data_IF_875268575244
#
_entry.id   IF_875268575244
#
_cell.length_a   1.000
_cell.length_b   1.000
_cell.length_c   1.000
_cell.angle_alpha   90.00
_cell.angle_beta   90.00
_cell.angle_gamma   90.00
#
_symmetry.space_group_name_H-M   'P 1'
#
loop_
_entity.id
_entity.type
_entity.pdbx_description
1 polymer ?
#
# COMPACT_ATOMS: atom_id res chain seq x y z
N UNK A 1 14.18 -13.39 1.28
CA UNK A 1 13.09 -14.22 0.51
C UNK A 1 12.50 -13.84 -0.37
N UNK A 2 12.50 -14.32 -0.93
CA UNK A 2 12.35 -14.15 -2.73
C UNK A 2 11.23 -15.12 -3.70
N UNK A 3 9.89 -14.59 -3.41
CA UNK A 3 9.23 -14.79 -4.03
C UNK A 3 8.99 -14.65 -5.51
N UNK A 4 8.82 -15.01 -6.77
CA UNK A 4 9.03 -14.97 -8.30
C UNK A 4 7.49 -14.47 -8.51
N UNK A 5 6.85 -12.92 -7.38
CA UNK A 5 5.75 -12.57 -8.11
C UNK A 5 6.89 -11.11 -8.69
N UNK A 6 6.25 -10.55 -9.83
CA UNK A 6 6.46 -9.66 -10.92
C UNK A 6 5.47 -8.70 -10.41
N UNK A 7 6.37 -7.91 -10.47
CA UNK A 7 5.42 -5.97 -10.30
C UNK A 7 6.23 -5.22 -11.14
N UNK A 8 5.47 -4.08 -12.00
CA UNK A 8 5.92 -3.88 -12.43
C UNK A 8 5.20 -2.48 -12.68
N UNK A 9 5.75 -1.17 -12.62
CA UNK A 9 5.52 0.17 -12.57
C UNK A 9 5.43 0.73 -13.97
N UNK A 10 4.09 1.10 -14.85
CA UNK A 10 4.18 2.02 -15.77
C UNK A 10 3.81 3.28 -15.73
N UNK A 11 4.64 4.74 -15.48
CA UNK A 11 4.06 5.81 -15.66
C UNK A 11 3.59 6.18 -17.11
N UNK A 12 1.85 6.44 -17.37
CA UNK A 12 1.25 7.22 -18.29
C UNK A 12 0.50 8.02 -17.86
N UNK A 13 1.20 9.39 -17.69
CA UNK A 13 0.68 10.85 -17.75
C UNK A 13 0.45 10.73 -16.67
N UNK A 14 -0.68 11.22 -15.98
CA UNK A 14 -0.95 10.99 -14.12
C UNK A 14 -0.99 10.24 -14.03
N UNK A 15 -1.55 8.91 -14.46
CA UNK A 15 -2.02 7.73 -14.01
C UNK A 15 -0.01 6.91 -13.57
N UNK A 16 -0.35 6.05 -12.80
CA UNK A 16 0.54 4.80 -12.58
C UNK A 16 -0.29 3.38 -12.62
N UNK A 17 0.31 2.91 -13.37
CA UNK A 17 0.01 1.40 -13.48
C UNK A 17 1.00 0.32 -12.64
N UNK A 18 0.18 -0.11 -11.50
CA UNK A 18 1.13 -1.12 -10.79
C UNK A 18 0.41 -2.77 -11.82
N UNK A 19 0.72 -3.43 -11.69
CA UNK A 19 0.36 -5.19 -12.65
C UNK A 19 1.39 -5.86 -12.45
N UNK A 20 1.11 -7.45 -12.91
CA UNK A 20 1.66 -8.06 -12.78
C UNK A 20 1.04 -10.07 -12.17
N UNK A 21 1.90 -10.39 -11.80
CA UNK A 21 1.07 -11.79 -11.29
C UNK A 21 1.52 -12.18 -10.23
N UNK A 22 0.88 -13.22 -9.41
CA UNK A 22 0.82 -13.31 -8.47
C UNK A 22 1.63 -15.18 -8.58
N UNK A 23 2.83 -15.60 -7.86
CA UNK A 23 3.54 -16.84 -7.99
C UNK A 23 3.29 -17.14 -6.47
N UNK A 24 2.97 -18.84 -6.48
CA UNK A 24 2.91 -19.45 -5.09
C UNK A 24 4.80 -19.96 -4.70
N UNK A 25 5.52 -20.24 -5.35
CA UNK A 25 6.26 -20.62 -5.66
C UNK A 25 7.12 -19.49 -4.96
N UNK A 26 8.70 -20.30 -3.89
CA UNK A 26 9.54 -19.74 -3.32
C UNK A 26 9.55 -18.79 -2.27
N UNK A 27 7.98 -19.17 -1.44
CA UNK A 27 7.46 -18.16 -0.26
C UNK A 27 7.26 -16.67 -0.77
N UNK A 28 6.57 -16.85 -2.03
CA UNK A 28 5.82 -15.66 -2.75
C UNK A 28 4.54 -15.29 -2.44
N UNK A 29 3.61 -14.85 -3.16
CA UNK A 29 2.44 -14.28 -2.93
C UNK A 29 1.60 -13.02 -2.24
N UNK A 30 3.12 -12.36 -2.35
CA UNK A 30 2.59 -11.05 -2.72
C UNK A 30 3.58 -10.15 -3.60
N UNK A 31 3.17 -8.92 -4.26
CA UNK A 31 3.92 -7.99 -5.15
C UNK A 31 3.64 -6.85 -4.50
N UNK A 32 4.43 -5.64 -4.35
CA UNK A 32 4.55 -4.17 -3.56
C UNK A 32 5.08 -3.41 -4.92
N UNK A 33 4.37 -2.12 -4.83
CA UNK A 33 5.13 -0.61 -5.40
C UNK A 33 4.89 0.44 -4.16
N UNK A 34 5.70 0.78 -3.94
CA UNK A 34 6.33 1.75 -3.09
C UNK A 34 6.84 3.38 -4.48
N UNK A 35 6.62 4.16 -3.29
CA UNK A 35 7.18 5.97 -3.57
C UNK A 35 7.49 6.34 -2.40
N UNK A 36 9.18 7.00 -2.19
CA UNK A 36 9.47 7.94 -1.05
C UNK A 36 8.80 9.00 -1.48
N UNK A 37 8.10 10.19 -0.38
CA UNK A 37 7.56 11.08 0.25
C UNK A 37 8.41 11.82 1.08
N UNK A 38 8.46 12.95 1.06
CA UNK A 38 9.04 13.78 2.19
C UNK A 38 8.51 13.48 3.86
N UNK A 39 9.60 13.65 4.62
CA UNK A 39 9.27 13.88 5.96
C UNK A 39 8.31 14.50 6.01
N UNK A 40 7.46 14.57 7.26
CA UNK A 40 6.68 15.88 7.49
C UNK A 40 5.40 16.21 6.14
N UNK A 41 5.34 15.47 5.31
CA UNK A 41 4.36 15.72 3.84
C UNK A 41 3.03 15.73 4.41
N UNK A 42 2.91 14.48 5.49
CA UNK A 42 1.39 14.13 6.16
C UNK A 42 0.84 14.88 6.80
N UNK A 43 2.07 16.07 7.78
CA UNK A 43 1.90 16.44 8.85
C UNK A 43 0.14 17.42 9.12
N UNK A 44 -0.39 17.36 10.21
CA UNK A 44 -1.53 18.40 9.77
C UNK A 44 -2.63 17.78 9.29
N UNK A 45 -2.54 16.48 8.59
CA UNK A 45 -3.77 15.69 7.84
C UNK A 45 -4.53 14.55 8.39
N UNK A 46 -5.78 14.61 7.92
CA UNK A 46 -6.49 13.65 8.90
C UNK A 46 -6.88 12.49 7.88
N UNK A 47 -6.22 12.31 7.06
CA UNK A 47 -6.41 11.15 5.51
C UNK A 47 -5.61 11.19 4.42
N UNK A 48 -6.16 10.23 3.71
CA UNK A 48 -5.56 10.13 2.36
C UNK A 48 -6.55 10.06 1.40
N UNK A 49 -6.37 10.26 0.41
CA UNK A 49 -7.36 9.81 -0.90
C UNK A 49 -6.52 9.84 -2.16
N UNK A 50 -6.91 9.05 -3.37
CA UNK A 50 -6.91 8.94 -4.39
C UNK A 50 -7.89 7.72 -5.54
N UNK A 51 -7.69 8.07 -6.72
CA UNK A 51 -8.61 7.79 -7.86
C UNK A 51 -8.03 5.72 -8.03
N UNK A 52 -8.59 5.10 -8.22
CA UNK A 52 -8.36 3.78 -8.77
C UNK A 52 -9.15 3.15 -9.04
N UNK A 53 -8.40 2.01 -10.77
CA UNK A 53 -9.76 1.18 -10.93
C UNK A 53 -8.31 -0.09 -10.58
N UNK A 54 -9.75 -1.29 -11.08
CA UNK A 54 -8.30 -2.67 -10.77
C UNK A 54 -9.15 -3.62 -11.79
N UNK A 55 -8.20 -4.95 -12.09
CA UNK A 55 -9.12 -6.62 -12.17
C UNK A 55 -9.21 -6.64 -10.43
N UNK A 56 -10.71 -6.83 -10.64
CA UNK A 56 -11.60 -7.11 -9.60
C UNK A 56 -10.87 -8.13 -8.38
N UNK A 57 -9.94 -7.26 -7.55
CA UNK A 57 -8.97 -7.94 -6.61
C UNK A 57 -8.57 -7.15 -5.43
N UNK A 58 -8.55 -7.44 -4.40
CA UNK A 58 -7.87 -7.01 -3.72
C UNK A 58 -6.79 -6.15 -3.17
N UNK A 59 -6.68 -5.23 -2.82
CA UNK A 59 -4.93 -4.49 -2.66
C UNK A 59 -5.54 -3.64 -1.48
N UNK A 60 -4.39 -3.33 -0.84
CA UNK A 60 -4.14 -2.82 0.51
C UNK A 60 -3.02 -1.40 -0.04
N UNK A 61 -3.28 -0.34 0.49
CA UNK A 61 -2.23 0.47 0.77
C UNK A 61 -1.51 0.63 1.85
N UNK A 62 -0.30 0.89 2.30
CA UNK A 62 0.52 1.06 2.78
C UNK A 62 1.33 2.47 2.97
N UNK A 63 1.63 2.72 3.87
CA UNK A 63 2.27 3.61 4.89
C UNK A 63 3.42 3.40 5.71
N UNK A 64 4.73 3.55 5.39
CA UNK A 64 6.00 3.28 6.05
C UNK A 64 6.49 4.26 6.88
N UNK A 65 6.56 5.00 7.99
CA UNK A 65 6.99 5.20 8.75
C UNK A 65 8.60 4.97 9.44
N UNK A 66 9.29 6.02 9.18
CA UNK A 66 10.70 5.83 9.64
C UNK A 66 10.82 4.78 11.41
N UNK A 67 11.20 3.65 12.15
CA UNK A 67 11.02 2.98 12.91
C UNK A 67 12.46 2.32 13.73
N UNK A 68 12.25 2.40 15.02
CA UNK A 68 13.90 1.66 15.39
C UNK A 68 13.58 0.37 16.55
N UNK A 69 12.53 -0.40 15.81
CA UNK A 69 12.06 -1.53 16.08
C UNK A 69 13.15 -2.38 15.75
N UNK A 70 13.14 -3.67 16.35
CA UNK A 70 13.88 -4.53 16.02
C UNK A 70 14.09 -5.51 14.40
N UNK A 71 13.22 -5.03 14.19
CA UNK A 71 13.02 -5.58 12.72
C UNK A 71 13.12 -4.79 11.56
N UNK A 72 13.41 -3.24 12.35
CA UNK A 72 13.64 -2.00 11.15
C UNK A 72 12.47 -1.91 10.07
N UNK A 73 11.19 -2.45 10.53
CA UNK A 73 10.18 -2.07 9.46
C UNK A 73 8.93 -1.97 10.28
N UNK A 74 7.85 -1.08 9.84
CA UNK A 74 6.51 -0.74 9.85
C UNK A 74 5.42 -0.54 8.78
N UNK A 75 4.40 -0.93 9.14
CA UNK A 75 3.61 -0.17 7.74
C UNK A 75 2.41 0.05 8.29
N UNK A 76 1.63 1.12 8.11
CA UNK A 76 0.35 1.25 8.54
C UNK A 76 -0.46 0.91 7.35
N UNK A 77 -1.00 0.24 7.48
CA UNK A 77 -2.10 -0.30 6.07
C UNK A 77 -3.74 -0.44 6.22
N UNK A 78 -4.50 -0.74 5.24
CA UNK A 78 -5.77 -0.31 4.82
C UNK A 78 -5.94 -1.33 3.57
N UNK A 79 -7.23 -2.26 3.53
CA UNK A 79 -7.57 -2.88 2.39
C UNK A 79 -8.36 -1.99 1.94
N UNK A 80 -8.44 -2.16 0.35
CA UNK A 80 -9.50 -1.73 -0.70
C UNK A 80 -9.58 -2.73 -1.50
N UNK A 81 -10.80 -3.10 -2.06
CA UNK A 81 -11.35 -3.32 -3.08
C UNK A 81 -11.98 -2.63 -4.34
N UNK A 82 -10.57 -2.63 -5.77
CA UNK A 82 -10.91 -1.90 -6.51
C UNK A 82 -11.57 -2.50 -7.61
N UNK A 83 -12.58 -1.95 -8.37
CA UNK A 83 -13.17 -2.01 -9.10
C UNK A 83 -12.97 -2.05 -11.09
N UNK A 84 -13.81 -2.37 -12.12
CA UNK A 84 -12.75 -2.30 -12.89
C UNK A 84 -13.09 -0.87 -13.72
N UNK A 85 -14.22 0.38 -13.35
CA UNK A 85 -14.14 1.54 -13.10
C UNK A 85 -13.48 1.98 -12.26
N UNK A 86 -13.09 3.81 -12.67
CA UNK A 86 -12.86 4.46 -11.96
C UNK A 86 -13.30 4.95 -10.34
N UNK A 87 -12.87 4.72 -8.98
CA UNK A 87 -13.39 5.72 -8.09
C UNK A 87 -12.72 6.36 -6.98
N UNK A 88 -13.21 7.06 -6.49
CA UNK A 88 -12.61 7.64 -5.18
C UNK A 88 -12.61 6.81 -4.52
N UNK A 89 -11.18 6.39 -3.66
CA UNK A 89 -10.87 6.29 -2.48
C UNK A 89 -10.21 6.80 -1.47
N UNK A 90 -11.03 7.11 0.13
CA UNK A 90 -10.79 8.29 0.74
C UNK A 90 -10.66 7.33 2.06
N UNK A 91 -9.89 7.64 3.09
CA UNK A 91 -9.50 6.86 4.23
C UNK A 91 -9.03 7.83 5.10
N UNK A 92 -9.15 7.61 6.43
CA UNK A 92 -8.87 8.43 7.22
C UNK A 92 -7.79 7.92 7.87
N UNK A 93 -6.59 8.49 8.56
CA UNK A 93 -5.59 8.06 9.60
C UNK A 93 -6.24 7.26 10.41
N UNK A 94 -6.78 7.27 10.84
CA UNK A 94 -7.26 6.21 11.99
C UNK A 94 -7.51 5.26 11.75
N UNK A 95 -8.32 4.93 10.29
CA UNK A 95 -8.48 3.62 9.80
C UNK A 95 -7.26 2.40 10.01
N UNK A 96 -5.86 3.39 9.48
CA UNK A 96 -4.88 2.51 9.09
C UNK A 96 -4.58 1.63 10.32
N UNK A 97 -4.16 0.19 10.30
CA UNK A 97 -3.70 -0.76 10.90
C UNK A 97 -2.36 -0.79 11.41
N UNK A 98 -1.85 -0.57 12.10
CA UNK A 98 -0.11 -1.29 12.25
C UNK A 98 0.29 -2.54 12.16
N UNK A 99 1.39 -2.84 11.55
CA UNK A 99 1.40 -3.94 11.49
C UNK A 99 2.87 -4.35 11.06
N UNK A 100 3.26 -5.74 11.54
CA UNK A 100 4.99 -6.01 11.13
C UNK A 100 5.42 -7.32 10.79
N UNK A 101 5.82 -7.67 9.57
CA UNK A 101 5.70 -8.68 9.04
C UNK A 101 4.50 -9.30 9.04
N UNK A 102 2.81 -8.85 8.97
CA UNK A 102 2.04 -9.73 8.74
C UNK A 102 1.15 -9.91 10.46
N UNK A 103 1.82 -9.38 11.20
CA UNK A 103 1.83 -8.89 12.85
C UNK A 103 1.07 -7.65 13.10
N UNK A 104 0.30 -7.64 13.84
CA UNK A 104 -0.21 -6.77 14.89
C UNK A 104 -0.55 -6.64 16.05
N UNK A 105 0.72 -6.08 16.95
CA UNK A 105 1.08 -6.03 18.20
C UNK A 105 -0.11 -5.48 19.26
N UNK A 106 -0.50 -5.92 20.42
CA UNK A 106 -1.39 -5.28 21.44
C UNK A 106 -1.42 -3.96 21.57
N UNK A 107 -0.32 -3.30 21.86
CA UNK A 107 0.49 -1.79 22.08
C UNK A 107 0.31 -1.25 20.68
N UNK A 108 0.20 -1.49 19.44
CA UNK A 108 0.23 -1.10 18.04
C UNK A 108 -0.08 0.76 18.13
N UNK A 109 1.04 1.55 17.64
CA UNK A 109 0.73 2.86 17.63
C UNK A 109 -0.24 3.49 17.09
N UNK A 110 -0.56 4.50 16.35
CA UNK A 110 -1.49 5.31 15.65
C UNK A 110 -1.41 5.66 14.46
N UNK A 111 -1.24 5.48 13.24
CA UNK A 111 -0.68 6.46 12.18
C UNK A 111 -0.78 7.98 12.83
N UNK A 112 -2.20 8.36 12.47
CA UNK A 112 -1.60 9.85 13.43
C UNK A 112 -0.96 10.46 14.17
N UNK A 113 -0.37 9.59 15.17
CA UNK A 113 1.34 9.55 16.32
C UNK A 113 2.43 9.77 15.48
N UNK A 114 2.31 9.26 14.17
CA UNK A 114 3.49 9.10 13.73
C UNK A 114 3.58 10.09 12.00
N UNK A 115 3.02 10.53 12.10
CA UNK A 115 2.50 11.06 10.55
C UNK A 115 4.06 11.72 10.13
N UNK A 116 4.63 12.33 10.86
CA UNK A 116 6.46 13.37 10.59
C UNK A 116 6.68 12.13 10.04
N UNK A 117 6.96 11.10 10.89
CA UNK A 117 7.84 10.02 10.23
C UNK A 117 7.28 9.02 9.27
N UNK A 118 6.45 9.16 8.35
CA UNK A 118 5.92 8.45 7.18
C UNK A 118 7.03 9.05 5.84
N UNK A 119 7.77 8.09 5.48
CA UNK A 119 8.55 8.75 4.42
C UNK A 119 8.49 7.76 2.97
N UNK A 120 7.68 6.91 3.16
CA UNK A 120 6.99 6.02 1.91
C UNK A 120 5.51 5.56 1.87
N UNK A 121 5.09 5.78 0.49
CA UNK A 121 3.76 5.16 0.39
C UNK A 121 3.53 4.25 -0.23
N UNK A 122 2.66 3.16 -0.61
CA UNK A 122 2.47 2.04 -1.93
C UNK A 122 1.26 1.54 -1.88
N UNK A 123 1.73 0.45 -2.44
CA UNK A 123 0.40 -0.58 -2.69
C UNK A 123 0.87 -1.77 -2.76
N UNK A 124 -0.01 -2.66 -2.50
CA UNK A 124 0.55 -4.16 -1.93
C UNK A 124 -0.56 -4.81 -2.69
N UNK A 125 -0.67 -6.06 -3.18
CA UNK A 125 -1.35 -7.18 -3.55
C UNK A 125 -0.94 -8.52 -2.66
N UNK A 126 -1.63 -9.09 -1.80
CA UNK A 126 -1.70 -10.52 -0.99
C UNK A 126 -2.86 -11.19 -0.99
N UNK A 127 -3.55 -11.05 -2.22
CA UNK A 127 -4.73 -11.69 -1.85
C UNK A 127 -5.17 -13.81 -1.99
N UNK A 128 -3.63 -14.23 -2.82
CA UNK A 128 -3.41 -15.25 -2.59
C UNK A 128 -4.19 -16.02 -4.09
N UNK A 129 -4.68 -15.37 -5.01
CA UNK A 129 -5.37 -15.52 -6.23
C UNK A 129 -3.54 -15.47 -6.84
N UNK A 130 -3.17 -17.22 -7.46
CA UNK A 130 -2.20 -17.38 -8.15
C UNK A 130 -2.10 -17.50 -9.40
N UNK A 131 -1.46 -17.30 -10.43
CA UNK A 131 -1.60 -17.22 -11.88
C UNK A 131 -2.45 -16.59 -12.46
N UNK A 132 -2.63 -15.90 -12.29
CA UNK A 132 -3.40 -14.72 -12.63
C UNK A 132 -3.69 -13.16 -12.75
N UNK A 133 -3.54 -12.41 -14.02
CA UNK A 133 -2.70 -11.36 -13.75
C UNK A 133 -3.70 -10.64 -12.60
N UNK A 134 -3.11 -9.42 -12.25
CA UNK A 134 -3.57 -8.14 -11.83
C UNK A 134 -3.27 -7.15 -12.36
N UNK A 135 -4.11 -5.62 -12.22
CA UNK A 135 -3.78 -4.69 -12.87
C UNK A 135 -4.35 -3.59 -11.86
N UNK A 136 -3.46 -2.83 -10.97
CA UNK A 136 -3.64 -1.65 -10.33
C UNK A 136 -3.73 -0.58 -11.60
N UNK A 137 -4.36 0.78 -11.57
CA UNK A 137 -4.00 2.03 -12.07
C UNK A 137 -4.67 3.01 -10.97
N UNK A 138 -3.91 4.17 -10.53
CA UNK A 138 -3.78 4.99 -9.47
C UNK A 138 -3.49 6.87 -10.32
N UNK A 139 -4.37 7.18 -9.71
CA UNK A 139 -4.23 8.83 -9.82
C UNK A 139 -4.68 9.62 -8.84
N UNK A 140 -4.14 11.13 -8.70
CA UNK A 140 -4.33 11.94 -7.93
C UNK A 140 -4.34 11.10 -6.25
N UNK A 141 -3.49 10.62 -6.15
CA UNK A 141 -2.63 10.26 -4.27
C UNK A 141 -2.24 12.25 -4.06
N UNK A 142 -3.02 12.17 -2.89
CA UNK A 142 -3.52 13.50 -1.98
C UNK A 142 -3.77 13.06 -0.55
N UNK A 143 -3.06 13.84 0.70
CA UNK A 143 -3.52 13.83 1.27
C UNK A 143 -4.16 15.05 2.22
N UNK A 144 -5.29 15.34 2.51
CA UNK A 144 -6.39 16.33 3.31
C UNK A 144 -6.21 16.54 4.50
#
# INVERSE_FOLDING_TARGET
MGGVSDGFVIPSGEIVHFWGELKAENNGGFASVRKEIAYGSLEGKSGIRFEAKATNRDFRMNLTPKTDNEWGIANFEIDFSATTSWQTYEFDFDDFKYNIMGLTPPDAPKLAETLYDVHELGFIISDKIFNVPFLLSVKNIEAY
#
